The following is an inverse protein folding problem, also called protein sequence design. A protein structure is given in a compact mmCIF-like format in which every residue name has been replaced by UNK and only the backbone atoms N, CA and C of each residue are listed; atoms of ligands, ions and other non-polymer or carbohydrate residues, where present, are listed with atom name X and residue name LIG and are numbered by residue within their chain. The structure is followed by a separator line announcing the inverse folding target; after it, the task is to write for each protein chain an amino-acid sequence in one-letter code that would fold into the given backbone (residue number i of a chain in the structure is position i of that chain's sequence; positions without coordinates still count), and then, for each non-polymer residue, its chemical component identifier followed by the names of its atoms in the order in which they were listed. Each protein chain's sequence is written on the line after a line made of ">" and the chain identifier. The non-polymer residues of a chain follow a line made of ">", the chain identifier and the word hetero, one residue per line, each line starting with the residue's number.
data_IF_088148555884
#
_entry.id   IF_088148555884
#
_cell.length_a   1.000
_cell.length_b   1.000
_cell.length_c   1.000
_cell.angle_alpha   90.00
_cell.angle_beta   90.00
_cell.angle_gamma   90.00
#
_symmetry.space_group_name_H-M   'P 1'
#
loop_
_entity.id
_entity.type
_entity.pdbx_description
1 polymer ?
#
# COMPACT_ATOMS: atom_id res chain seq x y z
N UNK A 1 41.33 -13.33 47.86
CA UNK A 1 40.09 -12.66 46.93
C UNK A 1 40.01 -13.42 45.78
N UNK A 2 39.54 -14.85 45.97
CA UNK A 2 38.99 -14.52 44.42
C UNK A 2 38.43 -14.34 43.51
N UNK A 3 38.32 -13.42 42.20
CA UNK A 3 37.93 -12.89 41.41
C UNK A 3 36.43 -13.70 41.05
N UNK A 4 35.34 -13.37 41.23
CA UNK A 4 33.97 -13.93 40.75
C UNK A 4 33.69 -13.76 38.68
N UNK A 5 34.17 -14.40 38.01
CA UNK A 5 33.78 -14.84 36.94
C UNK A 5 32.15 -15.02 36.70
N UNK A 6 31.30 -13.68 36.13
CA UNK A 6 30.02 -14.01 35.54
C UNK A 6 29.97 -13.87 34.49
N UNK A 7 29.62 -15.29 34.51
CA UNK A 7 29.04 -15.52 32.57
C UNK A 7 27.64 -15.80 32.57
N UNK A 8 27.94 -14.35 31.83
CA UNK A 8 26.26 -13.65 31.75
C UNK A 8 25.84 -14.34 30.15
N UNK A 9 25.23 -15.58 30.55
CA UNK A 9 24.87 -16.29 29.60
C UNK A 9 23.72 -14.81 28.87
N UNK A 10 23.89 -14.84 27.45
CA UNK A 10 22.43 -13.69 26.81
C UNK A 10 21.91 -15.04 26.20
N UNK A 11 20.89 -15.66 26.52
CA UNK A 11 19.12 -15.85 26.01
C UNK A 11 19.15 -15.43 25.24
N UNK A 12 19.82 -15.41 23.92
CA UNK A 12 19.20 -15.09 22.70
C UNK A 12 18.25 -16.40 22.07
N UNK A 13 16.91 -16.01 22.38
CA UNK A 13 15.91 -16.48 21.20
C UNK A 13 16.02 -16.58 19.88
N UNK A 14 16.13 -17.77 19.25
CA UNK A 14 16.68 -17.45 17.33
C UNK A 14 15.34 -16.75 16.90
N UNK A 15 16.09 -15.67 16.17
CA UNK A 15 14.87 -14.86 16.08
C UNK A 15 13.85 -15.96 14.99
N UNK A 16 12.85 -15.21 15.35
CA UNK A 16 11.52 -15.70 14.68
C UNK A 16 11.29 -15.30 13.65
N UNK A 17 12.00 -16.87 12.68
CA UNK A 17 11.28 -16.33 11.43
C UNK A 17 9.96 -15.98 10.87
N UNK A 18 10.57 -14.99 10.16
CA UNK A 18 9.05 -13.54 9.85
C UNK A 18 8.88 -13.81 8.96
N UNK A 19 7.57 -14.71 8.95
CA UNK A 19 6.79 -15.23 7.51
C UNK A 19 6.06 -13.87 7.21
N UNK A 20 6.52 -13.43 5.93
CA UNK A 20 5.74 -12.66 5.66
C UNK A 20 4.22 -13.40 4.58
N UNK A 21 3.10 -12.72 4.71
CA UNK A 21 1.65 -13.18 4.19
C UNK A 21 1.72 -12.58 2.43
N UNK A 22 2.06 -11.42 2.62
CA UNK A 22 2.36 -10.68 1.15
C UNK A 22 3.04 -11.27 0.50
N UNK A 23 3.33 -11.12 -1.24
CA UNK A 23 4.62 -11.30 -1.99
C UNK A 23 4.74 -9.83 -3.06
N UNK A 24 5.78 -10.01 -3.41
CA UNK A 24 6.28 -8.53 -3.45
C UNK A 24 6.80 -8.94 -4.68
N UNK A 25 6.60 -7.90 -5.91
CA UNK A 25 6.98 -7.81 -7.34
C UNK A 25 7.39 -7.32 -8.49
N UNK A 26 8.55 -6.63 -9.27
CA UNK A 26 8.88 -6.00 -9.45
C UNK A 26 8.58 -5.78 -10.96
N UNK A 27 7.94 -4.81 -11.09
CA UNK A 27 7.61 -4.22 -12.47
C UNK A 27 8.42 -3.83 -13.66
N UNK A 28 8.47 -4.34 -14.65
CA UNK A 28 9.26 -4.21 -15.94
C UNK A 28 8.24 -3.80 -16.96
N UNK A 29 8.82 -2.80 -18.02
CA UNK A 29 7.85 -1.96 -18.89
C UNK A 29 7.21 -2.82 -19.27
N UNK A 30 6.21 -2.70 -19.78
CA UNK A 30 5.29 -3.62 -20.70
C UNK A 30 4.58 -4.68 -20.48
N UNK A 31 4.99 -5.07 -18.90
CA UNK A 31 4.88 -6.35 -18.13
C UNK A 31 3.44 -6.88 -17.76
N UNK A 32 2.60 -7.99 -18.11
CA UNK A 32 1.48 -8.16 -16.98
C UNK A 32 2.37 -8.75 -15.85
N UNK A 33 0.76 -8.62 -15.04
CA UNK A 33 1.07 -9.23 -13.74
C UNK A 33 1.82 -10.81 -13.67
N UNK A 34 1.62 -11.62 -14.56
CA UNK A 34 2.13 -13.17 -15.22
C UNK A 34 4.13 -12.85 -14.98
N UNK A 35 4.52 -11.81 -15.64
CA UNK A 35 5.53 -11.23 -16.32
C UNK A 35 6.23 -10.68 -15.61
N UNK A 36 5.63 -10.12 -14.14
CA UNK A 36 6.49 -9.56 -13.22
C UNK A 36 7.42 -10.26 -12.63
N UNK A 37 8.48 -10.14 -11.58
CA UNK A 37 9.45 -10.70 -11.23
C UNK A 37 9.06 -10.46 -9.83
N UNK A 38 9.06 -12.10 -9.19
CA UNK A 38 8.97 -11.89 -7.83
C UNK A 38 9.98 -12.14 -7.19
N UNK A 39 10.11 -10.61 -5.78
CA UNK A 39 11.37 -10.34 -5.13
C UNK A 39 11.22 -10.82 -3.81
N UNK A 40 11.79 -11.88 -3.33
CA UNK A 40 11.22 -12.89 -2.43
C UNK A 40 12.64 -11.91 -1.32
N UNK A 41 11.59 -11.73 0.32
CA UNK A 41 12.31 -11.30 0.95
C UNK A 41 13.36 -12.09 1.83
N UNK A 42 14.29 -11.58 2.10
CA UNK A 42 15.43 -12.16 2.81
C UNK A 42 16.13 -13.10 1.69
N UNK A 43 16.05 -13.38 0.61
CA UNK A 43 17.02 -13.94 -0.68
C UNK A 43 17.42 -12.67 -1.18
N UNK A 44 18.33 -12.55 -1.48
CA UNK A 44 19.16 -11.28 -2.25
C UNK A 44 19.24 -11.22 -3.20
N UNK A 45 19.50 -12.73 -3.99
CA UNK A 45 19.49 -13.49 -5.35
C UNK A 45 18.62 -13.30 -5.80
N UNK A 46 17.06 -13.01 -5.95
CA UNK A 46 15.88 -12.51 -6.21
C UNK A 46 16.31 -11.35 -6.59
N UNK A 47 16.91 -9.93 -5.84
CA UNK A 47 17.25 -8.66 -5.98
C UNK A 47 17.98 -8.54 -7.62
N UNK A 48 19.34 -9.47 -7.93
CA UNK A 48 19.52 -9.39 -9.03
C UNK A 48 18.93 -10.24 -10.24
N UNK A 49 18.22 -11.23 -9.95
CA UNK A 49 17.25 -12.24 -11.09
C UNK A 49 16.47 -10.71 -11.61
N UNK A 50 15.67 -10.36 -10.66
CA UNK A 50 15.12 -9.33 -10.78
C UNK A 50 15.17 -7.90 -11.33
N UNK A 51 16.46 -7.47 -11.88
CA UNK A 51 17.22 -6.63 -11.95
C UNK A 51 16.58 -5.49 -11.26
N UNK A 52 16.84 -5.73 -9.77
CA UNK A 52 16.46 -4.00 -9.10
C UNK A 52 17.87 -3.50 -9.12
N UNK A 53 17.83 -2.06 -9.49
CA UNK A 53 18.67 -1.11 -9.18
C UNK A 53 19.14 -0.49 -7.67
N UNK A 54 19.67 -0.74 -7.23
CA UNK A 54 20.28 -0.31 -6.10
C UNK A 54 20.39 1.28 -6.34
N UNK A 55 20.77 1.84 -7.72
CA UNK A 55 20.78 3.37 -7.87
C UNK A 55 19.75 4.04 -7.44
N UNK A 56 18.40 3.66 -8.07
CA UNK A 56 17.31 4.38 -8.53
C UNK A 56 16.27 4.20 -7.02
N UNK A 57 15.14 5.10 -6.90
CA UNK A 57 14.25 5.35 -6.06
C UNK A 57 13.37 4.16 -5.80
N UNK A 58 12.45 3.76 -5.10
CA UNK A 58 11.39 2.65 -5.02
C UNK A 58 10.19 3.22 -4.93
N UNK A 59 9.61 2.88 -5.79
CA UNK A 59 8.29 3.54 -5.78
C UNK A 59 7.24 1.71 -5.43
N UNK A 60 6.63 2.12 -3.84
CA UNK A 60 5.41 0.47 -3.85
C UNK A 60 4.39 0.85 -4.24
N UNK A 61 3.96 -0.02 -4.98
CA UNK A 61 2.25 0.02 -5.11
C UNK A 61 1.33 -0.81 -4.47
N UNK A 62 0.39 -0.59 -3.68
CA UNK A 62 0.01 -1.41 -2.61
C UNK A 62 -1.93 -1.26 -2.96
N UNK A 63 -2.41 -2.63 -3.51
CA UNK A 63 -3.40 -2.72 -4.20
C UNK A 63 -4.65 -2.36 -2.83
N UNK A 64 -6.01 -2.51 -2.96
CA UNK A 64 -7.27 -2.09 -2.52
C UNK A 64 -7.48 -3.83 -1.81
N UNK A 65 -9.29 -3.55 -1.25
CA UNK A 65 -10.03 -5.01 -1.12
C UNK A 65 -10.17 -5.52 -2.38
N UNK A 66 -10.51 -6.82 -2.61
CA UNK A 66 -11.07 -7.72 -4.02
C UNK A 66 -11.62 -8.92 -3.86
N UNK A 67 -12.72 -8.82 -4.59
CA UNK A 67 -14.00 -9.68 -4.32
C UNK A 67 -13.36 -11.00 -4.89
N UNK A 68 -12.43 -10.94 -6.82
CA UNK A 68 -12.48 -11.89 -7.46
C UNK A 68 -10.98 -12.64 -7.08
N UNK A 69 -10.38 -11.64 -5.96
CA UNK A 69 -8.36 -12.02 -5.95
C UNK A 69 -7.75 -11.87 -7.53
N UNK A 70 -8.72 -11.64 -8.05
CA UNK A 70 -7.28 -10.98 -9.56
C UNK A 70 -6.72 -9.37 -8.90
N UNK A 71 -5.76 -9.64 -10.06
CA UNK A 71 -5.08 -7.75 -10.24
C UNK A 71 -5.89 -7.23 -11.01
N UNK A 72 -6.04 -5.86 -10.32
CA UNK A 72 -6.75 -5.03 -11.16
C UNK A 72 -5.77 -4.21 -12.18
N UNK A 73 -6.20 -3.84 -13.18
CA UNK A 73 -5.38 -3.56 -14.60
C UNK A 73 -4.70 -2.09 -13.95
N UNK A 74 -5.74 -0.97 -13.51
CA UNK A 74 -5.20 0.36 -13.49
C UNK A 74 -3.63 -0.07 -12.60
N UNK A 75 -3.19 -1.42 -11.64
CA UNK A 75 -1.96 -1.37 -10.84
C UNK A 75 -1.35 -1.41 -11.99
N UNK A 76 -1.17 -2.34 -13.56
CA UNK A 76 -0.20 -2.31 -14.45
C UNK A 76 -0.08 -0.98 -14.98
N UNK A 77 -1.08 -0.09 -15.19
CA UNK A 77 -1.01 1.27 -16.22
C UNK A 77 -0.81 2.61 -15.33
N UNK A 78 -0.44 2.32 -13.64
CA UNK A 78 0.44 3.00 -12.91
C UNK A 78 1.51 2.62 -12.78
N UNK A 79 1.83 1.47 -12.86
CA UNK A 79 2.97 1.01 -12.82
C UNK A 79 4.17 1.71 -14.04
N UNK A 80 2.81 1.38 -15.21
CA UNK A 80 3.62 2.18 -16.62
C UNK A 80 4.02 3.35 -16.49
N UNK A 81 2.63 4.41 -16.04
CA UNK A 81 3.07 5.78 -16.29
C UNK A 81 4.38 6.39 -15.08
N UNK A 82 3.99 5.45 -13.89
CA UNK A 82 5.68 5.78 -13.32
C UNK A 82 7.12 5.56 -14.14
N UNK A 83 7.24 4.45 -14.60
CA UNK A 83 8.48 4.28 -15.36
C UNK A 83 8.22 5.63 -16.45
N UNK A 84 7.53 5.76 -17.11
CA UNK A 84 7.63 6.88 -18.26
C UNK A 84 7.65 8.17 -17.72
N UNK A 85 7.49 8.48 -16.30
CA UNK A 85 7.35 9.76 -15.63
C UNK A 85 8.99 9.79 -15.24
N UNK A 86 9.50 9.14 -14.13
CA UNK A 86 10.92 8.95 -13.96
C UNK A 86 11.15 8.28 -14.09
N UNK A 87 11.60 7.74 -14.85
CA UNK A 87 12.46 7.14 -15.71
C UNK A 87 13.47 6.07 -15.66
N UNK A 88 14.08 6.38 -14.19
CA UNK A 88 15.13 5.57 -13.17
C UNK A 88 14.40 5.41 -12.15
N UNK A 89 13.58 4.30 -11.53
CA UNK A 89 12.47 3.79 -10.72
C UNK A 89 12.41 2.65 -10.37
N UNK A 90 12.87 1.90 -9.64
CA UNK A 90 12.02 0.47 -9.00
C UNK A 90 10.42 0.19 -8.83
N UNK A 91 9.93 -0.15 -9.55
CA UNK A 91 8.60 -0.33 -9.66
C UNK A 91 8.18 -1.44 -8.61
N UNK A 92 7.93 -1.37 -7.53
CA UNK A 92 7.34 -2.96 -7.22
C UNK A 92 5.91 -2.94 -6.31
N UNK A 93 5.26 -3.91 -6.85
CA UNK A 93 3.65 -4.27 -6.47
C UNK A 93 4.02 -5.16 -5.25
N UNK A 94 3.05 -4.71 -4.13
CA UNK A 94 2.44 -5.53 -2.83
C UNK A 94 1.47 -6.31 -3.82
N UNK A 95 1.55 -7.93 -3.40
CA UNK A 95 0.43 -8.72 -3.91
C UNK A 95 0.57 -9.09 -2.47
N UNK A 96 -1.17 -8.88 -1.94
CA UNK A 96 -1.72 -9.28 -0.67
C UNK A 96 -3.27 -9.52 -1.04
N UNK A 97 -3.20 -10.25 -2.11
CA UNK A 97 -4.95 -10.79 -2.59
C UNK A 97 -5.06 -11.68 -2.04
N UNK A 98 -4.39 -12.78 -0.93
CA UNK A 98 -4.85 -13.56 -0.25
C UNK A 98 -5.38 -13.45 0.48
N UNK A 99 -4.80 -12.13 1.12
CA UNK A 99 -5.69 -11.34 2.65
C UNK A 99 -6.75 -10.39 2.08
N UNK A 100 -6.96 -9.74 1.39
CA UNK A 100 -7.78 -8.76 0.59
C UNK A 100 -9.29 -9.29 0.49
N UNK A 101 -8.80 -10.85 -0.14
CA UNK A 101 -9.77 -11.38 -0.95
C UNK A 101 -10.39 -12.41 0.32
N UNK A 102 -11.60 -11.80 1.12
CA UNK A 102 -12.01 -11.65 2.52
C UNK A 102 -12.83 -10.77 2.78
N UNK A 103 -14.22 -11.56 3.85
CA UNK A 103 -14.90 -10.43 4.17
C UNK A 103 -14.75 -9.01 4.44
N UNK A 104 -14.59 -7.93 3.87
CA UNK A 104 -14.36 -7.02 3.90
C UNK A 104 -13.80 -6.44 5.47
N UNK A 105 -14.45 -6.44 6.61
CA UNK A 105 -14.00 -6.22 8.13
C UNK A 105 -12.80 -7.18 8.58
N UNK A 106 -12.66 -8.43 8.29
CA UNK A 106 -11.33 -9.22 7.98
C UNK A 106 -10.30 -8.85 7.01
N UNK A 107 -10.74 -8.32 5.91
CA UNK A 107 -9.79 -7.84 5.11
C UNK A 107 -9.28 -6.19 5.83
N UNK A 108 -9.93 -5.34 6.11
CA UNK A 108 -9.80 -4.11 6.74
C UNK A 108 -8.80 -4.70 7.93
N UNK A 109 -9.10 -4.92 8.77
CA UNK A 109 -8.06 -6.38 9.85
C UNK A 109 -6.52 -6.40 9.09
N UNK A 110 -6.74 -6.98 8.18
CA UNK A 110 -5.59 -7.84 7.76
C UNK A 110 -4.63 -6.41 7.54
N UNK A 111 -4.91 -5.27 6.58
CA UNK A 111 -4.23 -4.30 6.37
C UNK A 111 -3.63 -4.04 7.09
N UNK A 112 -3.14 -4.06 9.15
CA UNK A 112 -2.00 -3.73 9.59
C UNK A 112 -1.01 -5.04 9.53
N UNK A 113 -1.80 -6.28 9.25
CA UNK A 113 -0.46 -7.26 8.76
C UNK A 113 0.02 -6.93 7.65
N UNK A 114 -0.57 -6.88 6.83
CA UNK A 114 0.44 -6.19 5.42
C UNK A 114 1.40 -5.33 5.45
N UNK A 115 0.64 -4.26 6.13
CA UNK A 115 1.87 -2.99 6.88
C UNK A 115 2.55 -3.48 7.64
N UNK A 116 2.69 -4.40 8.18
CA UNK A 116 3.89 -5.44 9.09
C UNK A 116 4.53 -6.00 7.59
N UNK A 117 4.27 -6.35 6.64
CA UNK A 117 4.91 -7.06 5.89
C UNK A 117 5.56 -6.31 4.74
N UNK A 118 4.80 -5.02 4.53
CA UNK A 118 5.81 -4.07 3.66
C UNK A 118 6.87 -3.43 4.58
N UNK A 119 6.82 -3.16 5.66
CA UNK A 119 7.52 -2.71 6.34
C UNK A 119 9.10 -3.63 6.56
N UNK A 120 8.38 -4.95 6.95
CA UNK A 120 9.87 -5.60 6.73
C UNK A 120 10.75 -6.19 5.30
N UNK A 121 10.39 -5.73 4.40
CA UNK A 121 10.88 -5.79 2.72
C UNK A 121 11.50 -4.18 2.81
N UNK A 122 10.83 -3.33 3.24
CA UNK A 122 11.93 -2.44 3.54
C UNK A 122 13.25 -2.26 4.40
N UNK A 123 12.59 -2.49 5.52
CA UNK A 123 13.47 -2.83 6.31
C UNK A 123 14.83 -3.74 5.76
N UNK A 124 14.31 -5.01 5.60
CA UNK A 124 15.40 -5.45 4.72
C UNK A 124 15.98 -5.14 3.48
N UNK A 125 15.61 -3.97 2.76
CA UNK A 125 16.12 -3.77 1.38
C UNK A 125 17.32 -2.65 2.32
N UNK A 126 16.37 -1.69 3.30
CA UNK A 126 17.63 -0.52 3.96
C UNK A 126 18.75 -1.35 4.05
N UNK A 127 18.87 -2.71 4.76
CA UNK A 127 19.93 -3.28 5.69
C UNK A 127 20.63 -4.17 4.51
N UNK A 128 20.12 -4.21 3.19
CA UNK A 128 21.35 -5.03 2.39
C UNK A 128 22.07 -3.78 1.31
N UNK A 129 23.19 -3.06 2.33
CA UNK A 129 23.71 -2.19 1.69
C UNK A 129 24.45 -2.38 0.18
N UNK A 130 25.06 -3.68 0.10
CA UNK A 130 25.95 -4.17 -1.25
C UNK A 130 24.72 -4.38 -2.39
N UNK A 131 23.62 -4.86 -2.13
CA UNK A 131 22.59 -5.00 -3.38
C UNK A 131 21.19 -4.30 -3.47
N UNK A 132 21.02 -3.52 -2.26
CA UNK A 132 19.90 -2.85 -2.52
C UNK A 132 20.40 -1.28 -2.08
N UNK A 133 20.64 -0.93 -1.10
CA UNK A 133 21.36 0.26 -0.55
C UNK A 133 19.95 1.31 -0.43
N UNK A 134 18.88 1.05 -0.15
CA UNK A 134 17.81 1.85 0.20
C UNK A 134 17.23 2.49 0.98
N UNK A 135 17.57 3.99 0.64
CA UNK A 135 17.56 5.12 1.57
C UNK A 135 15.93 4.88 2.00
N UNK A 136 14.97 5.83 3.41
CA UNK A 136 13.75 5.78 3.25
C UNK A 136 13.92 6.71 2.68
N UNK A 137 14.00 7.98 3.06
CA UNK A 137 14.18 8.83 1.71
C UNK A 137 13.56 9.02 0.37
N UNK A 138 14.29 7.79 -0.47
CA UNK A 138 13.74 7.34 -1.55
C UNK A 138 12.99 6.68 -1.74
N UNK A 139 12.03 6.22 -0.41
CA UNK A 139 11.14 5.28 -0.88
C UNK A 139 9.12 6.12 -0.46
N UNK A 140 8.75 5.52 -1.99
CA UNK A 140 7.51 6.32 -2.28
C UNK A 140 6.08 5.12 -2.36
N UNK A 141 5.50 5.23 -0.84
CA UNK A 141 4.29 4.48 -0.87
C UNK A 141 3.29 4.64 -1.77
N UNK A 142 2.92 3.95 -2.51
CA UNK A 142 1.21 4.28 -3.08
C UNK A 142 0.17 3.45 -2.75
N UNK A 143 -0.70 3.74 -2.02
CA UNK A 143 -1.63 3.14 -1.55
C UNK A 143 -3.52 3.04 -1.65
N UNK A 144 -3.67 2.17 -2.75
CA UNK A 144 -5.08 2.32 -3.02
C UNK A 144 -6.47 2.04 -1.90
N UNK A 145 -7.34 2.78 -1.55
CA UNK A 145 -8.51 2.58 -0.67
C UNK A 145 -8.17 1.56 0.79
N UNK A 146 -7.97 0.44 0.92
CA UNK A 146 -7.59 -0.48 2.27
C UNK A 146 -6.13 -0.39 2.20
N UNK A 147 -5.07 -0.35 0.82
CA UNK A 147 -4.01 -0.29 0.69
C UNK A 147 -3.43 1.14 1.16
N UNK A 148 -4.48 2.27 1.22
CA UNK A 148 -3.76 3.49 1.65
C UNK A 148 -3.14 3.81 3.06
N UNK A 149 -4.11 2.76 4.16
CA UNK A 149 -4.20 1.93 5.41
C UNK A 149 -3.35 1.47 5.41
N UNK A 150 -2.64 0.44 5.03
CA UNK A 150 -1.67 -0.53 4.69
C UNK A 150 -0.04 0.48 4.58
N UNK A 151 -0.15 1.50 3.48
CA UNK A 151 1.34 2.32 3.61
C UNK A 151 1.11 2.97 5.09
N UNK A 152 0.54 3.72 5.47
CA UNK A 152 0.20 4.16 6.65
C UNK A 152 0.82 3.11 7.72
N UNK A 153 0.11 2.23 7.71
CA UNK A 153 0.45 0.74 8.79
C UNK A 153 2.44 0.53 8.68
N UNK A 154 2.55 0.52 7.50
CA UNK A 154 4.05 0.29 7.17
C UNK A 154 4.59 1.45 7.62
N UNK A 155 4.49 2.93 7.00
CA UNK A 155 5.24 4.00 7.56
C UNK A 155 5.21 4.21 8.99
N UNK A 156 4.31 3.84 9.67
CA UNK A 156 4.26 4.16 11.14
C UNK A 156 5.43 3.04 11.96
N UNK A 157 6.01 1.83 11.10
CA UNK A 157 7.20 1.32 12.05
C UNK A 157 8.66 1.99 11.46
N UNK A 158 8.65 3.33 10.87
CA UNK A 158 9.74 4.13 10.81
C UNK A 158 9.66 5.56 11.35
N UNK A 159 10.84 5.91 12.33
CA UNK A 159 10.62 7.19 13.02
C UNK A 159 12.03 8.16 12.80
N UNK A 160 11.67 9.65 13.36
CA UNK A 160 12.87 10.38 13.42
C UNK A 160 13.41 10.54 11.67
N UNK A 161 14.41 10.77 11.87
CA UNK A 161 15.42 10.24 10.15
C UNK A 161 15.18 9.15 9.88
N UNK A 162 14.13 7.97 10.17
CA UNK A 162 14.06 6.70 9.32
C UNK A 162 13.00 6.82 8.69
N UNK A 163 11.98 8.08 8.75
CA UNK A 163 10.76 8.25 8.24
C UNK A 163 10.48 7.98 6.87
N UNK A 164 9.73 7.15 5.85
CA UNK A 164 9.75 6.86 4.51
C UNK A 164 9.29 7.95 4.24
N UNK A 165 10.20 8.52 2.68
CA UNK A 165 10.04 9.61 2.05
C UNK A 165 8.96 10.10 1.72
N UNK A 166 7.49 9.20 1.58
CA UNK A 166 6.68 9.95 0.61
C UNK A 166 5.05 8.64 0.78
N UNK A 167 4.04 8.79 1.44
CA UNK A 167 3.12 8.16 0.96
C UNK A 167 1.75 8.86 0.73
N UNK A 168 1.59 8.06 -0.55
CA UNK A 168 0.22 8.89 -1.49
C UNK A 168 -0.74 7.94 -0.93
N UNK A 169 -1.78 7.85 -0.90
CA UNK A 169 -3.43 7.83 -0.33
C UNK A 169 -4.36 7.88 -1.46
N UNK A 170 -4.82 7.29 -2.61
CA UNK A 170 -5.59 6.93 -3.19
C UNK A 170 -6.97 6.59 -2.83
N UNK A 171 -7.58 7.68 -2.75
CA UNK A 171 -9.48 7.34 -2.03
C UNK A 171 -9.26 6.40 -0.88
N UNK A 172 -8.60 6.76 0.60
CA UNK A 172 -8.24 5.77 1.36
C UNK A 172 -9.83 5.34 2.33
N UNK A 173 -9.85 4.28 2.47
CA UNK A 173 -11.06 3.68 2.56
C UNK A 173 -11.80 4.30 3.95
N UNK A 174 -12.49 4.41 3.52
CA UNK A 174 -13.77 5.25 4.96
C UNK A 174 -14.01 3.90 5.56
N UNK A 175 -14.95 3.15 5.69
CA UNK A 175 -15.46 2.05 6.36
C UNK A 175 -14.30 1.38 7.12
N UNK A 176 -14.69 1.01 8.58
CA UNK A 176 -13.75 1.04 9.91
C UNK A 176 -12.32 2.10 9.83
N UNK A 177 -12.25 2.81 9.27
CA UNK A 177 -11.86 3.94 9.45
C UNK A 177 -11.81 5.37 9.91
N UNK A 178 -13.04 5.50 9.56
CA UNK A 178 -13.25 7.09 9.72
C UNK A 178 -13.75 7.18 11.04
N UNK A 179 -13.47 8.46 11.86
CA UNK A 179 -13.01 8.69 12.97
C UNK A 179 -12.12 8.13 14.20
N UNK A 180 -11.18 6.91 13.02
CA UNK A 180 -10.67 6.51 13.95
C UNK A 180 -8.86 6.70 14.60
N UNK A 181 -8.20 7.06 15.92
CA UNK A 181 -7.36 7.86 15.83
C UNK A 181 -6.32 7.59 14.93
N UNK A 182 -5.07 8.25 14.95
CA UNK A 182 -4.01 8.38 13.52
C UNK A 182 -3.23 6.98 13.47
N UNK A 183 -3.17 6.10 14.64
CA UNK A 183 -2.49 4.61 15.02
C UNK A 183 -3.33 3.97 14.39
N UNK A 184 -4.52 3.93 14.04
CA UNK A 184 -5.63 3.24 13.70
C UNK A 184 -5.61 3.12 12.12
N UNK A 185 -5.33 4.28 11.11
CA UNK A 185 -5.47 4.35 10.05
C UNK A 185 -4.04 5.16 9.21
N UNK A 186 -4.31 5.86 7.85
CA UNK A 186 -3.41 6.50 7.37
C UNK A 186 -3.17 7.85 8.31
N UNK A 187 -1.88 8.87 8.62
CA UNK A 187 -2.09 9.94 9.12
C UNK A 187 -0.58 10.34 8.78
N UNK A 188 -0.67 12.11 8.50
CA UNK A 188 0.44 12.50 8.30
C UNK A 188 1.34 12.13 9.44
N UNK A 189 1.91 11.50 10.57
CA UNK A 189 2.58 11.20 10.96
C UNK A 189 3.30 9.82 10.37
N UNK A 190 2.81 9.16 9.30
CA UNK A 190 3.81 7.94 8.60
C UNK A 190 4.50 8.01 7.83
N UNK A 191 4.51 9.08 7.33
CA UNK A 191 5.58 9.38 6.64
C UNK A 191 6.28 10.93 6.48
N UNK A 192 7.71 11.19 6.12
CA UNK A 192 8.15 12.75 5.89
C UNK A 192 7.11 13.74 5.29
N UNK A 193 6.32 13.01 4.10
CA UNK A 193 5.17 13.74 3.49
C UNK A 193 4.40 12.68 3.05
N UNK A 194 2.56 13.42 3.09
CA UNK A 194 2.00 12.61 3.27
C UNK A 194 0.78 13.08 2.01
N UNK A 195 0.28 12.43 1.03
CA UNK A 195 -0.96 13.35 0.53
C UNK A 195 -1.62 12.27 0.41
N UNK A 196 -3.03 12.60 0.35
CA UNK A 196 -3.83 12.00 -0.40
C UNK A 196 -5.22 12.37 -1.09
N UNK A 197 -5.65 11.82 -2.41
CA UNK A 197 -6.98 12.26 -3.02
C UNK A 197 -8.10 11.52 -3.18
N UNK A 198 -9.01 12.17 -2.69
CA UNK A 198 -10.11 12.02 -2.09
C UNK A 198 -11.17 12.14 -3.16
N UNK A 199 -11.72 11.05 -3.18
CA UNK A 199 -12.57 11.09 -4.99
C UNK A 199 -13.75 10.03 -4.63
N UNK A 200 -14.56 9.41 -3.48
CA UNK A 200 -15.54 8.78 -3.24
C UNK A 200 -15.60 8.97 -1.69
N UNK A 201 -15.94 9.97 -1.10
CA UNK A 201 -16.16 10.54 -0.08
C UNK A 201 -17.53 10.37 0.13
N UNK A 202 -18.71 10.23 -0.55
CA UNK A 202 -20.15 10.39 -0.95
C UNK A 202 -20.77 11.51 0.03
N UNK A 203 -21.87 11.55 -0.01
CA UNK A 203 -23.04 13.06 0.78
C UNK A 203 -23.77 12.69 1.81
N UNK A 204 -24.08 13.75 2.27
CA UNK A 204 -25.36 13.84 3.12
C UNK A 204 -26.73 12.41 3.02
N UNK A 205 -26.69 11.89 1.49
CA UNK A 205 -27.92 11.21 1.46
C UNK A 205 -27.05 9.66 0.81
N UNK A 206 -26.37 9.91 0.19
CA UNK A 206 -25.54 8.55 -0.07
C UNK A 206 -24.02 8.39 0.49
N UNK A 207 -24.12 7.23 1.20
CA UNK A 207 -22.84 6.83 1.56
C UNK A 207 -21.85 6.60 0.87
N UNK A 208 -20.53 7.27 1.07
CA UNK A 208 -18.99 6.89 0.03
C UNK A 208 -18.49 5.84 0.74
N UNK A 209 -17.23 5.21 -0.28
CA UNK A 209 -16.74 4.26 -0.23
C UNK A 209 -14.79 5.03 0.54
N UNK A 210 -14.69 5.97 0.13
CA UNK A 210 -13.16 6.90 0.92
C UNK A 210 -13.74 7.62 1.97
N UNK A 211 -12.80 7.70 2.95
CA UNK A 211 -12.61 8.50 4.01
C UNK A 211 -12.70 9.83 3.17
N UNK A 212 -14.04 10.41 4.37
CA UNK A 212 -14.08 11.82 4.31
C UNK A 212 -13.18 12.98 5.33
N UNK A 213 -12.96 12.33 6.37
CA UNK A 213 -12.17 13.30 7.38
C UNK A 213 -10.55 13.24 6.32
N UNK A 214 -9.80 14.48 6.48
CA UNK A 214 -8.48 14.86 6.37
C UNK A 214 -7.45 13.41 6.73
N UNK A 215 -6.71 12.94 6.07
CA UNK A 215 -5.60 12.22 6.76
C UNK A 215 -3.84 12.10 6.61
N UNK A 216 -3.65 13.52 5.69
CA UNK A 216 -2.75 13.76 5.07
C UNK A 216 -2.27 15.42 5.13
N UNK A 217 -0.58 14.99 4.92
CA UNK A 217 -0.27 16.56 5.44
C UNK A 217 -1.22 17.48 4.57
N UNK A 218 -1.11 16.75 2.58
CA UNK A 218 -2.24 17.70 1.75
C UNK A 218 -3.35 16.69 1.45
N UNK A 219 -4.70 16.85 1.86
CA UNK A 219 -5.48 16.26 1.30
C UNK A 219 -6.29 16.94 -0.08
N UNK A 220 -6.54 16.54 -1.16
CA UNK A 220 -7.38 16.86 -2.17
C UNK A 220 -8.65 16.26 -2.30
N UNK A 221 -9.59 16.92 -2.26
CA UNK A 221 -11.16 16.68 -2.93
C UNK A 221 -11.23 16.99 -4.13
N UNK A 222 -11.06 16.44 -5.51
CA UNK A 222 -11.29 16.90 -6.72
C UNK A 222 -13.06 16.83 -6.92
N UNK A 223 -13.20 18.30 -7.62
CA UNK A 223 -14.88 17.83 -7.83
C UNK A 223 -15.49 18.01 -6.24
N UNK A 224 -15.08 18.49 -5.16
CA UNK A 224 -15.40 18.31 -3.87
C UNK A 224 -15.42 16.93 -3.13
N UNK A 225 -15.06 15.77 -3.72
CA UNK A 225 -14.45 14.64 -3.21
C UNK A 225 -15.76 13.94 -2.68
N UNK A 226 -16.72 13.85 -3.36
CA UNK A 226 -18.15 13.16 -3.23
C UNK A 226 -18.22 12.14 -4.47
N UNK A 227 -18.29 13.15 -5.82
CA UNK A 227 -18.76 12.12 -6.52
C UNK A 227 -17.82 12.60 -7.83
N UNK A 228 -17.12 11.98 -8.73
CA UNK A 228 -16.39 12.05 -10.03
C UNK A 228 -17.31 12.22 -11.02
N UNK A 229 -17.25 13.75 -11.94
CA UNK A 229 -17.88 13.76 -12.97
C UNK A 229 -17.68 12.07 -14.14
N UNK A 230 -18.81 11.62 -14.86
CA UNK A 230 -18.21 10.27 -15.70
C UNK A 230 -18.52 9.05 -14.60
N UNK A 231 -18.61 9.34 -13.58
CA UNK A 231 -19.31 7.55 -12.78
C UNK A 231 -21.12 7.71 -12.65
N UNK A 232 -21.42 6.49 -13.16
CA UNK A 232 -23.03 6.47 -13.50
C UNK A 232 -23.58 6.12 -11.91
N UNK A 233 -23.95 6.54 -11.38
CA UNK A 233 -24.53 6.06 -10.28
C UNK A 233 -25.32 5.23 -9.78
N UNK A 234 -26.23 4.78 -11.37
CA UNK A 234 -26.76 3.97 -10.91
C UNK A 234 -26.56 2.16 -10.87
N UNK A 235 -25.24 1.76 -11.05
CA UNK A 235 -24.57 0.40 -10.66
C UNK A 235 -23.86 0.27 -9.58
N UNK A 236 -23.53 1.25 -8.35
CA UNK A 236 -23.35 1.35 -7.27
C UNK A 236 -24.46 0.65 -6.34
N UNK A 237 -25.37 1.26 -6.81
CA UNK A 237 -26.87 0.57 -5.69
C UNK A 237 -27.27 -0.46 -5.89
N UNK A 238 -27.30 -1.42 -7.27
CA UNK A 238 -27.76 -2.31 -7.32
C UNK A 238 -26.88 -3.60 -6.57
N UNK A 239 -25.46 -3.31 -6.39
CA UNK A 239 -24.83 -4.31 -5.51
C UNK A 239 -25.12 -4.40 -3.60
N UNK A 240 -24.92 -2.59 -3.44
CA UNK A 240 -25.31 -2.03 -2.30
C UNK A 240 -26.65 -3.16 -1.74
N UNK A 241 -27.83 -2.76 -2.52
CA UNK A 241 -29.18 -3.10 -1.98
C UNK A 241 -29.23 -4.47 -2.03
N UNK A 242 -28.82 -5.27 -3.22
CA UNK A 242 -29.03 -6.67 -3.36
C UNK A 242 -28.25 -7.54 -2.10
N UNK A 243 -27.02 -7.15 -2.11
CA UNK A 243 -26.18 -8.14 -1.21
C UNK A 243 -25.39 -7.61 0.11
N UNK A 244 -25.57 -6.39 0.05
CA UNK A 244 -25.01 -5.23 1.60
C UNK A 244 -23.70 -4.91 0.99
N UNK A 245 -22.69 -4.51 1.69
CA UNK A 245 -21.13 -4.49 1.96
C UNK A 245 -20.83 -5.41 1.27
N UNK A 246 -20.85 -6.58 1.13
CA UNK A 246 -20.92 -7.76 0.82
C UNK A 246 -21.12 -7.93 -0.83
N UNK A 247 -21.70 -7.09 -1.51
CA UNK A 247 -21.75 -7.42 -2.92
C UNK A 247 -20.97 -6.59 -3.74
N UNK A 248 -20.89 -7.29 -5.36
CA UNK A 248 -19.88 -7.11 -5.87
C UNK A 248 -19.61 -5.68 -6.78
N UNK A 249 -18.30 -5.81 -6.78
CA UNK A 249 -17.71 -4.40 -6.69
C UNK A 249 -16.98 -4.41 -8.58
N UNK A 250 -17.85 -5.24 -9.42
CA UNK A 250 -16.84 -5.50 -10.43
C UNK A 250 -16.84 -4.25 -11.83
N UNK A 251 -18.31 -3.72 -11.71
CA UNK A 251 -18.23 -2.90 -12.37
C UNK A 251 -18.00 -1.28 -11.75
N UNK A 252 -18.07 -1.22 -10.62
CA UNK A 252 -17.88 0.22 -9.98
C UNK A 252 -16.78 0.75 -9.48
N UNK A 253 -16.08 -0.47 -9.18
CA UNK A 253 -14.52 -0.01 -8.72
C UNK A 253 -13.35 0.46 -10.08
N UNK A 254 -13.34 0.33 -11.11
CA UNK A 254 -13.24 0.70 -12.71
C UNK A 254 -13.05 1.68 -12.93
N UNK A 255 -13.89 2.08 -12.55
CA UNK A 255 -13.97 3.87 -13.06
C UNK A 255 -13.69 5.12 -11.92
N UNK A 256 -14.00 4.53 -10.34
CA UNK A 256 -13.07 5.25 -9.63
C UNK A 256 -11.52 4.86 -9.71
N UNK A 257 -11.26 3.77 -9.85
CA UNK A 257 -9.91 3.66 -9.69
C UNK A 257 -8.62 4.05 -11.07
N UNK A 258 -9.49 4.05 -12.23
CA UNK A 258 -9.08 4.84 -13.52
C UNK A 258 -9.46 6.56 -12.95
N UNK A 259 -10.18 6.91 -12.31
CA UNK A 259 -9.91 8.42 -11.88
C UNK A 259 -8.71 8.44 -11.07
N UNK A 260 -8.48 8.05 -9.88
CA UNK A 260 -7.61 8.03 -9.47
C UNK A 260 -6.06 7.84 -9.80
N UNK A 261 -6.19 7.01 -10.78
CA UNK A 261 -5.42 6.78 -11.79
C UNK A 261 -5.17 7.87 -12.90
N UNK A 262 -5.97 8.91 -13.20
CA UNK A 262 -5.49 10.19 -13.98
C UNK A 262 -5.48 11.00 -13.32
N UNK A 263 -5.97 11.19 -12.30
CA UNK A 263 -5.36 12.43 -11.32
C UNK A 263 -3.72 12.16 -11.07
N UNK A 264 -3.56 10.96 -10.61
CA UNK A 264 -1.85 10.79 -10.45
C UNK A 264 -1.13 10.54 -11.27
N UNK A 265 -1.56 9.93 -12.57
CA UNK A 265 -1.48 9.86 -14.47
C UNK A 265 -0.75 11.01 -14.73
#
# INVERSE_FOLDING_TARGET
>A
MPQLNIYIYINSTPPVKTVLKSSFHLYHEGSVFEETCAVVPFRSETLHRCAYNRSDPLVLIIHGWTMNGRMEPWIFDLASALKVRLEWVNVLISDWRKLALQPYPVAAKNSRQVGRDVAALLKWLEVMKEVAQLSMDDVHLIGYSLGAHVAGFAGSHFRGLRKVGRITGLDPAGPYFEGLPAFDRLSPDDAQFVDAVHTFTGSSIVPGMGIKQSVAHVDFYPNGGSFQPGCEMLDIYSNVFQYGLQGTAGQNMDTFDKINLHLFT
#
